data_IF_965949086909
#
_entry.id   IF_965949086909
#
_cell.length_a   1.000
_cell.length_b   1.000
_cell.length_c   1.000
_cell.angle_alpha   90.00
_cell.angle_beta   90.00
_cell.angle_gamma   90.00
#
_symmetry.space_group_name_H-M   'P 1'
#
loop_
_entity.id
_entity.type
_entity.pdbx_description
1 polymer ?
#
# COMPACT_ATOMS: atom_id res chain seq x y z
N UNK A 1 58.58 11.50 28.53
CA UNK A 1 58.00 11.01 28.69
C UNK A 1 56.60 11.90 29.30
N UNK A 2 55.97 12.17 28.75
CA UNK A 2 54.32 13.42 29.64
C UNK A 2 53.78 12.19 30.32
N UNK A 3 53.71 12.43 31.53
CA UNK A 3 52.78 11.19 32.43
C UNK A 3 51.20 12.14 32.19
N UNK A 4 50.39 11.54 31.95
CA UNK A 4 49.18 11.80 31.78
C UNK A 4 48.33 11.58 33.48
N UNK A 5 48.23 13.03 34.32
CA UNK A 5 48.24 12.67 35.00
C UNK A 5 46.55 12.77 34.94
N UNK A 6 46.19 11.64 34.77
CA UNK A 6 44.67 11.44 34.87
C UNK A 6 44.12 11.39 36.35
N UNK A 7 43.32 12.97 36.95
CA UNK A 7 43.54 13.32 38.43
C UNK A 7 42.09 12.23 38.50
N UNK A 8 42.41 11.43 40.18
CA UNK A 8 41.46 10.57 40.03
C UNK A 8 40.02 10.88 40.09
N UNK A 9 39.77 12.41 40.26
CA UNK A 9 38.35 13.47 39.80
C UNK A 9 38.25 12.82 38.47
N UNK A 10 38.62 13.07 37.41
CA UNK A 10 38.10 12.84 36.05
C UNK A 10 38.38 11.35 35.58
N UNK A 11 38.75 10.60 36.30
CA UNK A 11 38.07 8.75 36.62
C UNK A 11 36.67 8.54 36.97
N UNK A 12 36.42 9.69 38.14
CA UNK A 12 35.14 9.31 38.95
C UNK A 12 34.01 9.89 37.65
N UNK A 13 34.67 11.09 37.08
CA UNK A 13 33.46 11.55 36.40
C UNK A 13 33.08 10.67 35.55
N UNK A 14 33.98 10.14 34.81
CA UNK A 14 34.22 9.39 33.47
C UNK A 14 33.03 7.87 33.70
N UNK A 15 33.55 7.58 35.10
CA UNK A 15 32.62 6.43 35.61
C UNK A 15 31.11 6.56 35.80
N UNK A 16 30.47 7.83 36.59
CA UNK A 16 29.70 8.22 36.69
C UNK A 16 29.09 8.62 35.53
N UNK A 17 29.11 9.55 34.68
CA UNK A 17 29.05 9.20 33.14
C UNK A 17 28.57 8.13 32.74
N UNK A 18 29.84 7.27 32.36
CA UNK A 18 29.19 5.72 31.55
C UNK A 18 27.78 4.94 32.87
N UNK A 19 27.65 4.79 33.77
CA UNK A 19 26.62 4.49 34.74
C UNK A 19 25.23 5.34 34.67
N UNK A 20 25.50 6.34 34.44
CA UNK A 20 24.05 7.26 34.07
C UNK A 20 23.91 7.08 32.77
N UNK A 21 24.60 6.78 31.23
CA UNK A 21 24.55 6.59 30.17
C UNK A 21 23.89 5.07 30.27
N UNK A 22 24.32 3.69 30.92
CA UNK A 22 23.67 2.85 31.23
C UNK A 22 22.19 3.17 31.88
N UNK A 23 22.07 3.39 32.46
CA UNK A 23 20.65 3.52 33.23
C UNK A 23 19.73 4.25 32.71
N UNK A 24 19.79 5.30 31.65
CA UNK A 24 19.02 5.87 30.81
C UNK A 24 18.33 4.78 30.10
N UNK A 25 16.85 4.79 29.52
CA UNK A 25 16.50 3.60 28.44
C UNK A 25 16.79 4.47 27.72
N UNK A 26 17.16 4.05 26.28
CA UNK A 26 16.71 4.46 24.98
C UNK A 26 15.59 4.27 24.51
N UNK A 27 14.75 4.80 24.68
CA UNK A 27 13.67 5.35 23.94
C UNK A 27 13.84 4.84 22.28
N UNK A 28 13.91 3.18 22.07
CA UNK A 28 13.55 3.39 20.37
C UNK A 28 11.96 3.51 20.02
N UNK A 29 11.87 4.64 19.58
CA UNK A 29 10.45 4.59 18.97
C UNK A 29 9.97 3.93 17.84
N UNK A 30 9.46 2.27 18.14
CA UNK A 30 8.92 1.44 17.01
C UNK A 30 8.01 1.97 16.10
N UNK A 31 8.22 2.85 15.16
CA UNK A 31 7.74 2.80 13.57
C UNK A 31 6.88 2.08 13.14
N UNK A 32 5.35 1.87 14.00
CA UNK A 32 4.51 0.99 13.75
C UNK A 32 4.41 1.50 12.12
N UNK A 33 4.48 0.17 10.99
CA UNK A 33 4.03 0.22 9.74
C UNK A 33 2.82 1.08 9.60
N UNK A 34 2.41 2.12 8.40
CA UNK A 34 1.15 2.45 8.36
C UNK A 34 -0.25 1.92 7.92
N UNK A 35 -1.05 1.45 8.33
CA UNK A 35 -2.20 0.81 7.86
C UNK A 35 -2.51 0.21 6.15
N UNK A 36 -2.29 -0.93 5.63
CA UNK A 36 -2.08 -0.93 4.11
C UNK A 36 -3.37 -0.53 3.92
N UNK A 37 -3.35 -0.01 2.29
CA UNK A 37 -4.59 0.44 2.13
C UNK A 37 -5.80 -0.21 1.63
N UNK A 38 -7.43 0.09 1.80
CA UNK A 38 -7.83 -0.93 1.66
C UNK A 38 -8.39 -1.24 0.37
N UNK A 39 -8.67 -2.45 0.12
CA UNK A 39 -8.87 -3.29 -1.52
C UNK A 39 -9.84 -2.51 -1.98
N UNK A 40 -9.85 -2.35 -3.11
CA UNK A 40 -10.87 -1.21 -3.84
C UNK A 40 -10.96 -2.09 -5.03
N UNK A 41 -12.78 -2.61 -5.20
CA UNK A 41 -13.20 -3.11 -6.28
C UNK A 41 -14.11 -2.14 -7.16
N UNK A 42 -13.09 -1.64 -8.26
CA UNK A 42 -13.58 -0.77 -9.40
C UNK A 42 -14.73 -1.03 -9.92
N UNK A 43 -16.11 -1.91 -9.73
CA UNK A 43 -17.26 -2.49 -9.77
C UNK A 43 -17.54 -2.13 -11.63
N UNK A 44 -16.68 -1.61 -12.46
CA UNK A 44 -17.19 -1.19 -13.90
C UNK A 44 -16.73 -2.32 -14.64
N UNK A 45 -16.61 -3.84 -14.34
CA UNK A 45 -16.01 -4.78 -14.67
C UNK A 45 -17.45 -5.61 -15.29
N UNK A 46 -18.29 -5.51 -14.29
CA UNK A 46 -19.89 -5.82 -14.41
C UNK A 46 -20.43 -5.12 -15.51
N UNK A 47 -20.19 -3.62 -15.03
CA UNK A 47 -20.99 -2.82 -16.10
C UNK A 47 -20.63 -3.08 -17.77
N UNK A 48 -19.47 -2.71 -17.85
CA UNK A 48 -18.68 -3.18 -19.10
C UNK A 48 -19.36 -4.56 -19.63
N UNK A 49 -19.16 -5.55 -18.81
CA UNK A 49 -19.82 -6.86 -19.44
C UNK A 49 -21.43 -6.85 -19.87
N UNK A 50 -22.29 -6.29 -18.90
CA UNK A 50 -23.41 -5.96 -19.45
C UNK A 50 -23.92 -5.27 -20.95
N UNK A 51 -23.32 -4.22 -21.06
CA UNK A 51 -22.83 -3.06 -21.93
C UNK A 51 -22.31 -3.81 -22.89
N UNK A 52 -21.36 -4.81 -23.36
CA UNK A 52 -20.79 -5.90 -24.34
C UNK A 52 -22.08 -6.80 -24.71
N UNK A 53 -22.64 -7.48 -24.21
CA UNK A 53 -24.10 -7.96 -23.99
C UNK A 53 -25.42 -7.68 -24.53
N UNK A 54 -25.26 -6.33 -24.33
CA UNK A 54 -26.24 -5.73 -24.89
C UNK A 54 -26.28 -5.32 -25.78
N UNK A 55 -25.10 -4.78 -26.64
CA UNK A 55 -24.43 -4.67 -28.01
C UNK A 55 -24.26 -5.95 -29.00
N UNK A 56 -24.12 -6.58 -28.38
CA UNK A 56 -24.01 -7.85 -29.07
C UNK A 56 -25.17 -8.86 -29.06
N UNK A 57 -26.69 -8.03 -28.44
CA UNK A 57 -27.95 -8.66 -28.44
C UNK A 57 -28.50 -7.60 -29.36
N UNK A 58 -27.83 -6.61 -29.38
CA UNK A 58 -28.64 -5.40 -30.39
C UNK A 58 -28.19 -5.85 -32.08
N UNK A 59 -26.92 -6.05 -32.13
CA UNK A 59 -26.26 -6.69 -33.55
C UNK A 59 -27.50 -7.91 -33.79
N UNK A 60 -27.29 -8.84 -32.68
CA UNK A 60 -28.08 -10.45 -33.43
C UNK A 60 -29.53 -9.55 -33.60
N UNK A 61 -30.06 -9.20 -33.04
CA UNK A 61 -31.92 -8.79 -33.36
C UNK A 61 -31.48 -7.80 -34.57
N UNK A 62 -30.73 -7.08 -34.70
CA UNK A 62 -30.52 -5.95 -36.15
C UNK A 62 -30.43 -6.91 -37.05
N UNK A 63 -29.39 -8.05 -37.27
CA UNK A 63 -29.46 -9.12 -38.18
C UNK A 63 -30.70 -10.15 -38.62
N UNK A 64 -31.10 -10.10 -37.43
CA UNK A 64 -32.42 -11.53 -37.13
C UNK A 64 -33.49 -10.14 -38.00
N UNK A 65 -33.71 -9.47 -38.21
CA UNK A 65 -34.97 -8.64 -38.48
C UNK A 65 -34.35 -7.91 -39.86
N UNK A 66 -33.13 -7.67 -40.26
CA UNK A 66 -32.99 -7.93 -41.32
C UNK A 66 -32.75 -8.93 -42.07
N UNK A 67 -32.70 -10.04 -41.83
CA UNK A 67 -32.91 -11.47 -42.49
C UNK A 67 -34.14 -11.95 -42.87
N UNK A 68 -34.98 -11.78 -41.47
CA UNK A 68 -36.46 -11.83 -41.34
C UNK A 68 -37.30 -11.35 -42.84
N UNK A 69 -36.80 -9.10 -42.84
CA UNK A 69 -37.45 -8.89 -43.65
C UNK A 69 -36.79 -9.51 -45.22
N UNK A 70 -35.52 -9.54 -45.19
CA UNK A 70 -35.69 -10.12 -46.75
C UNK A 70 -36.15 -11.24 -47.08
N UNK A 71 -36.33 -12.07 -46.25
CA UNK A 71 -37.17 -13.58 -46.10
C UNK A 71 -38.65 -13.64 -46.41
N UNK A 72 -39.26 -12.24 -45.95
CA UNK A 72 -40.48 -11.92 -45.84
C UNK A 72 -40.92 -11.76 -47.21
N UNK A 73 -39.88 -10.78 -48.10
CA UNK A 73 -40.46 -10.23 -49.53
C UNK A 73 -40.29 -10.80 -50.45
N UNK A 74 -40.97 -11.93 -50.50
CA UNK A 74 -41.45 -12.67 -51.90
C UNK A 74 -42.49 -12.08 -52.25
#
# INVERSE_FOLDING_TARGET
MASSRFSSFGLMAILATFVFALLIPVAVHAQSPAPAPAPTSDGTSIDQGIAYVLMLLALVLTYIIHSADHSSGF
#
